data_IF_896699288598
#
_entry.id   IF_896699288598
#
_cell.length_a   1.000
_cell.length_b   1.000
_cell.length_c   1.000
_cell.angle_alpha   90.00
_cell.angle_beta   90.00
_cell.angle_gamma   90.00
#
_symmetry.space_group_name_H-M   'P 1'
#
loop_
_entity.id
_entity.type
_entity.pdbx_description
1 polymer ?
#
# COMPACT_ATOMS: atom_id res chain seq x y z
N UNK A 1 -34.25 47.55 17.40
CA UNK A 1 -33.97 46.15 17.48
C UNK A 1 -34.29 45.17 16.53
N UNK A 2 -34.99 45.10 16.16
CA UNK A 2 -35.27 43.98 15.10
C UNK A 2 -34.45 44.11 13.72
N UNK A 3 -34.00 45.03 13.31
CA UNK A 3 -33.40 45.05 12.21
C UNK A 3 -31.39 44.71 12.56
N UNK A 4 -31.20 44.60 13.73
CA UNK A 4 -29.68 44.34 14.43
C UNK A 4 -29.68 42.56 14.82
N UNK A 5 -30.45 42.17 14.88
CA UNK A 5 -30.72 40.81 14.84
C UNK A 5 -30.95 40.49 13.66
N UNK A 6 -31.98 40.88 12.52
CA UNK A 6 -31.67 40.44 10.77
C UNK A 6 -30.58 39.90 10.53
N UNK A 7 -29.44 41.41 10.90
CA UNK A 7 -28.11 41.47 9.93
C UNK A 7 -27.30 40.31 10.91
N UNK A 8 -27.52 40.33 11.84
CA UNK A 8 -26.36 39.11 13.23
C UNK A 8 -26.71 37.67 12.03
N UNK A 9 -28.43 37.57 11.85
CA UNK A 9 -28.80 36.13 11.06
C UNK A 9 -28.28 35.96 9.91
N UNK A 10 -28.17 37.43 8.76
CA UNK A 10 -27.81 37.23 7.55
C UNK A 10 -26.37 36.81 7.80
N UNK A 11 -25.26 37.56 8.52
CA UNK A 11 -23.91 37.39 8.77
C UNK A 11 -23.84 36.39 9.27
N UNK A 12 -24.25 35.29 9.89
CA UNK A 12 -23.83 33.53 10.65
C UNK A 12 -24.19 32.98 9.64
N UNK A 13 -25.36 33.18 8.75
CA UNK A 13 -25.76 32.85 7.49
C UNK A 13 -24.73 32.75 6.54
N UNK A 14 -24.31 33.85 5.97
CA UNK A 14 -23.11 34.09 5.17
C UNK A 14 -21.56 33.31 6.00
N UNK A 15 -21.59 33.96 6.80
CA UNK A 15 -20.23 33.08 7.18
C UNK A 15 -20.45 31.31 7.14
N UNK A 16 -21.60 30.70 7.77
CA UNK A 16 -21.71 29.24 7.10
C UNK A 16 -21.31 29.04 5.53
N UNK A 17 -22.26 29.62 4.77
CA UNK A 17 -21.88 29.23 3.61
C UNK A 17 -20.04 29.49 3.03
N UNK A 18 -20.01 30.13 3.57
CA UNK A 18 -18.18 30.50 3.50
C UNK A 18 -17.12 29.29 3.80
N UNK A 19 -17.89 28.51 4.95
CA UNK A 19 -16.98 27.35 5.34
C UNK A 19 -17.09 26.48 4.67
N UNK A 20 -18.13 26.08 4.18
CA UNK A 20 -18.90 25.32 3.76
C UNK A 20 -18.07 24.90 1.74
N UNK A 21 -17.80 26.07 1.55
CA UNK A 21 -16.98 26.03 0.24
C UNK A 21 -16.14 26.12 -0.51
N UNK A 22 -15.05 25.39 0.47
CA UNK A 22 -13.63 24.90 0.12
C UNK A 22 -13.21 23.59 0.34
N UNK A 23 -14.14 22.62 -0.76
CA UNK A 23 -13.64 21.23 -1.34
C UNK A 23 -12.06 21.49 -2.13
N UNK A 24 -11.36 21.96 -1.63
CA UNK A 24 -10.34 21.80 -2.54
C UNK A 24 -9.68 20.80 -2.95
N UNK A 25 -9.69 20.74 -4.53
CA UNK A 25 -9.17 19.19 -4.72
C UNK A 25 -8.05 18.56 -4.16
N UNK A 26 -7.66 17.39 -3.76
CA UNK A 26 -7.20 16.89 -3.33
C UNK A 26 -5.56 16.85 -4.12
N UNK A 27 -4.46 17.00 -3.23
CA UNK A 27 -3.28 17.57 -4.26
C UNK A 27 -3.26 15.47 -4.05
N UNK A 28 -2.82 15.03 -4.78
CA UNK A 28 -1.90 13.61 -5.01
C UNK A 28 -0.39 13.78 -5.80
N UNK A 29 0.34 13.13 -4.97
CA UNK A 29 1.70 13.22 -5.23
C UNK A 29 1.69 11.76 -5.78
N UNK A 30 2.06 12.19 -7.10
CA UNK A 30 2.88 10.80 -7.75
C UNK A 30 3.79 10.29 -7.89
N UNK A 31 4.30 9.17 -7.44
CA UNK A 31 5.86 8.35 -7.56
C UNK A 31 5.48 7.25 -8.21
N UNK A 32 6.89 7.01 -9.40
CA UNK A 32 6.66 5.84 -10.34
C UNK A 32 7.95 5.07 -10.22
N UNK A 33 7.31 3.61 -9.36
CA UNK A 33 8.54 2.55 -9.40
C UNK A 33 8.02 1.80 -10.62
N UNK A 34 8.99 2.10 -11.05
CA UNK A 34 8.55 0.62 -12.76
C UNK A 34 10.18 0.49 -13.21
N UNK A 35 10.81 0.76 -12.47
CA UNK A 35 12.13 -0.29 -12.66
C UNK A 35 12.44 -1.59 -11.21
N UNK A 36 13.69 -2.38 -11.47
CA UNK A 36 13.85 -2.44 -10.40
C UNK A 36 14.27 -2.20 -8.84
N UNK A 37 13.74 -2.98 -8.37
CA UNK A 37 13.67 -2.11 -6.27
C UNK A 37 15.23 -2.46 -6.27
N UNK A 38 16.20 -1.19 -5.92
CA UNK A 38 17.40 -1.34 -5.36
C UNK A 38 17.69 0.36 -5.09
N UNK A 39 18.78 0.16 -4.67
CA UNK A 39 19.40 1.20 -4.22
C UNK A 39 19.06 3.21 -4.69
N UNK A 40 18.80 2.86 -6.07
CA UNK A 40 18.25 4.77 -7.07
C UNK A 40 16.74 4.46 -6.81
N UNK A 41 16.27 3.13 -6.98
CA UNK A 41 14.93 3.35 -6.66
C UNK A 41 14.29 3.88 -5.02
N UNK A 42 15.17 3.19 -4.22
CA UNK A 42 15.06 3.75 -2.92
C UNK A 42 15.29 5.16 -2.61
N UNK A 43 16.45 5.65 -3.19
CA UNK A 43 16.52 7.26 -3.04
C UNK A 43 15.49 8.12 -3.66
N UNK A 44 15.06 7.28 -5.20
CA UNK A 44 14.02 8.29 -5.48
C UNK A 44 12.72 8.41 -4.86
N UNK A 45 12.04 6.95 -3.96
CA UNK A 45 11.29 7.17 -3.24
C UNK A 45 11.18 7.85 -1.66
N UNK A 46 12.69 8.32 -1.39
CA UNK A 46 13.25 9.25 0.05
C UNK A 46 12.56 10.29 -0.85
N UNK A 47 13.30 10.79 -1.88
CA UNK A 47 12.78 12.04 -2.41
C UNK A 47 11.71 12.18 -2.78
N UNK A 48 10.67 11.74 -3.39
CA UNK A 48 8.90 11.74 -3.56
C UNK A 48 8.55 12.03 -2.37
N UNK A 49 8.82 11.08 -1.59
CA UNK A 49 8.29 11.62 -0.30
C UNK A 49 8.15 12.83 0.70
N UNK A 50 9.39 13.45 0.75
CA UNK A 50 10.43 14.41 1.10
C UNK A 50 9.27 15.58 -0.22
N UNK A 51 9.26 15.61 -1.55
CA UNK A 51 8.74 16.67 -2.13
C UNK A 51 7.48 16.28 -2.06
N UNK A 52 6.29 15.77 -1.68
CA UNK A 52 5.20 15.60 -1.46
C UNK A 52 4.72 16.49 -0.07
N UNK A 53 5.78 16.01 1.17
CA UNK A 53 5.68 16.98 2.36
C UNK A 53 5.55 18.25 2.13
N UNK A 54 6.71 19.04 0.71
CA UNK A 54 7.25 20.36 0.89
C UNK A 54 6.11 20.94 0.04
N UNK A 55 5.41 19.62 -0.84
CA UNK A 55 4.22 20.49 -1.44
C UNK A 55 2.72 20.58 -0.93
N UNK A 56 2.46 20.36 0.70
CA UNK A 56 1.47 19.86 1.30
C UNK A 56 0.45 18.98 0.57
N UNK A 57 0.72 17.80 -0.23
CA UNK A 57 0.17 16.69 -0.77
C UNK A 57 -0.65 16.29 0.56
N UNK A 58 -1.92 15.64 -0.12
CA UNK A 58 -2.75 15.04 0.60
C UNK A 58 -2.65 13.52 0.91
N UNK A 59 -1.95 13.15 -0.29
CA UNK A 59 -1.45 11.47 0.11
C UNK A 59 -0.16 11.60 -1.34
N UNK A 60 0.27 10.11 -1.17
CA UNK A 60 1.14 10.18 -2.06
C UNK A 60 0.43 8.82 -2.79
N UNK A 61 1.14 8.67 -4.27
CA UNK A 61 0.50 7.22 -5.20
C UNK A 61 1.51 6.83 -6.06
N UNK A 62 2.17 5.56 -5.43
CA UNK A 62 2.71 4.75 -6.06
C UNK A 62 2.04 4.88 -7.12
N UNK A 63 2.82 4.56 -8.09
CA UNK A 63 2.51 3.93 -9.43
C UNK A 63 3.52 2.85 -9.68
N UNK A 64 3.00 1.63 -10.09
CA UNK A 64 4.04 0.50 -9.50
C UNK A 64 4.00 -0.24 -11.06
N UNK A 65 5.18 -0.81 -11.18
CA UNK A 65 5.37 -1.75 -12.33
C UNK A 65 6.69 -2.06 -12.46
N UNK A 66 6.81 -3.47 -11.60
CA UNK A 66 7.82 -3.78 -11.26
C UNK A 66 8.47 -5.47 -11.08
N UNK A 67 9.45 -5.88 -11.75
CA UNK A 67 9.54 -7.24 -11.32
C UNK A 67 10.52 -7.58 -9.96
N UNK A 68 10.63 -6.37 -9.46
CA UNK A 68 10.96 -7.50 -7.82
C UNK A 68 12.44 -6.21 -7.95
N UNK A 69 13.34 -7.08 -6.99
CA UNK A 69 14.91 -6.75 -7.05
C UNK A 69 15.35 -7.19 -5.34
N UNK A 70 16.15 -5.97 -4.73
CA UNK A 70 16.91 -6.54 -3.98
C UNK A 70 15.85 -6.59 -2.39
N UNK A 71 16.19 -6.73 -1.52
CA UNK A 71 15.19 -7.43 -0.06
C UNK A 71 15.28 -6.60 0.71
N UNK A 72 16.68 -6.04 0.67
CA UNK A 72 17.04 -5.11 1.65
C UNK A 72 16.61 -3.72 1.38
N UNK A 73 16.47 -3.40 0.42
CA UNK A 73 16.02 -1.95 0.06
C UNK A 73 14.06 -1.74 -0.53
N UNK A 74 13.59 -2.78 -0.45
CA UNK A 74 12.49 -3.22 -0.27
C UNK A 74 12.06 -3.37 1.04
N UNK A 75 12.55 -4.03 1.81
CA UNK A 75 12.45 -3.95 3.32
C UNK A 75 12.55 -2.14 4.12
N UNK A 76 13.30 -1.66 3.53
CA UNK A 76 13.60 0.20 3.60
C UNK A 76 12.59 0.69 3.46
N UNK A 77 12.04 0.49 2.01
CA UNK A 77 10.93 0.81 1.25
C UNK A 77 9.54 0.73 2.47
N UNK A 78 9.56 -0.45 2.63
CA UNK A 78 8.12 -0.51 3.70
C UNK A 78 7.87 0.02 4.83
N UNK A 79 9.51 0.16 5.27
CA UNK A 79 9.58 0.52 6.70
C UNK A 79 9.04 1.98 6.73
N UNK A 80 9.47 2.36 5.64
CA UNK A 80 9.54 3.89 5.26
C UNK A 80 7.76 4.06 5.14
N UNK A 81 7.17 3.65 4.29
CA UNK A 81 5.69 3.84 3.74
C UNK A 81 4.95 3.61 5.25
N UNK A 82 5.34 2.40 6.00
CA UNK A 82 4.40 2.29 7.29
C UNK A 82 4.65 3.13 8.08
N UNK A 83 5.26 4.29 7.95
CA UNK A 83 5.80 4.71 9.75
C UNK A 83 5.62 6.36 8.46
N UNK A 84 5.16 6.64 7.13
CA UNK A 84 4.90 7.98 6.96
C UNK A 84 3.53 8.67 7.32
N UNK A 85 3.59 9.78 7.71
CA UNK A 85 2.89 10.92 8.03
C UNK A 85 1.47 10.99 7.28
N UNK A 86 1.34 10.77 5.82
CA UNK A 86 0.63 10.59 4.83
C UNK A 86 0.11 9.62 4.12
N UNK A 87 -0.74 9.48 3.62
CA UNK A 87 -1.62 8.43 3.65
C UNK A 87 -0.85 7.74 1.92
N UNK A 88 -0.14 6.44 1.89
CA UNK A 88 0.59 5.97 0.20
C UNK A 88 -0.27 4.77 0.25
N UNK A 89 -1.10 5.27 -1.12
CA UNK A 89 -1.62 4.46 -2.21
C UNK A 89 -0.78 3.57 -3.73
N UNK A 90 -1.22 2.74 -3.62
CA UNK A 90 -0.26 2.00 -4.34
C UNK A 90 -1.45 1.86 -5.92
N UNK A 91 -1.40 2.03 -7.25
CA UNK A 91 -1.73 1.66 -8.33
C UNK A 91 -0.85 0.72 -9.21
N UNK A 92 -1.25 -0.64 -9.10
CA UNK A 92 0.08 -1.45 -9.77
C UNK A 92 -0.88 -1.28 -11.65
N UNK A 93 0.10 -1.30 -12.12
CA UNK A 93 -0.31 -0.79 -13.51
C UNK A 93 0.05 -2.16 -14.38
N UNK A 94 0.60 -3.34 -14.22
CA UNK A 94 0.61 -4.90 -14.60
C UNK A 94 1.59 -5.39 -13.41
N UNK A 95 2.57 -4.98 -12.91
CA UNK A 95 3.40 -6.18 -12.01
C UNK A 95 4.06 -5.29 -10.63
N UNK A 96 3.26 -6.37 -9.90
CA UNK A 96 3.95 -5.90 -8.31
C UNK A 96 4.87 -6.98 -7.91
N UNK A 97 5.95 -7.83 -8.48
CA UNK A 97 6.26 -9.21 -8.45
C UNK A 97 7.66 -9.05 -7.59
N UNK A 98 7.28 -9.66 -6.59
CA UNK A 98 8.54 -10.39 -5.03
C UNK A 98 8.53 -8.96 -4.74
N UNK A 99 9.98 -8.12 -4.43
CA UNK A 99 9.89 -6.84 -3.60
C UNK A 99 8.58 -5.71 -3.71
N UNK A 100 8.22 -5.59 -5.07
CA UNK A 100 7.20 -5.17 -5.35
C UNK A 100 5.74 -5.30 -4.84
N UNK A 101 5.58 -6.75 -4.75
CA UNK A 101 4.91 -6.97 -3.65
C UNK A 101 4.66 -6.69 -2.40
N UNK A 102 6.06 -7.03 -1.78
CA UNK A 102 6.32 -6.40 -0.30
C UNK A 102 6.02 -4.42 -0.26
N UNK A 103 6.24 -4.04 -1.11
CA UNK A 103 6.33 -2.29 -0.73
C UNK A 103 4.74 -2.39 -1.29
N UNK A 104 3.96 -3.09 -2.20
CA UNK A 104 2.26 -2.78 -2.30
C UNK A 104 1.54 -3.29 -0.67
N UNK A 105 1.94 -4.00 -0.13
CA UNK A 105 1.10 -4.60 0.92
C UNK A 105 1.08 -3.51 2.05
N UNK A 106 2.75 -2.55 2.24
CA UNK A 106 3.10 -1.83 3.19
C UNK A 106 2.19 -0.62 2.75
N UNK A 107 1.67 -0.19 1.54
CA UNK A 107 0.40 1.07 1.22
C UNK A 107 -0.73 0.40 1.92
N UNK A 108 -1.08 1.83 2.55
CA UNK A 108 -2.47 2.15 2.64
C UNK A 108 -4.16 1.35 2.07
N UNK A 109 -3.80 1.55 0.34
CA UNK A 109 -4.45 0.52 0.01
C UNK A 109 -3.82 0.74 -1.67
N UNK A 110 -4.36 -0.76 -2.08
CA UNK A 110 -3.78 -1.49 -3.06
C UNK A 110 -4.88 -1.09 -4.45
N UNK A 111 -4.56 -0.33 -5.31
CA UNK A 111 -5.48 -0.31 -6.94
C UNK A 111 -4.60 -1.31 -7.67
N UNK A 112 -5.67 -1.99 -8.66
CA UNK A 112 -5.00 -2.70 -9.87
C UNK A 112 -5.33 -2.80 -10.82
N UNK A 113 -4.68 -2.42 -11.92
CA UNK A 113 -5.36 -2.82 -13.53
C UNK A 113 -6.31 -3.81 -13.58
N UNK A 114 -6.98 -4.16 -14.40
CA UNK A 114 -7.64 -5.24 -15.28
C UNK A 114 -6.16 -5.91 -15.73
N UNK A 115 -6.01 -6.99 -14.95
CA UNK A 115 -5.00 -8.66 -15.57
C UNK A 115 -3.83 -7.78 -14.54
N UNK A 116 -3.35 -7.47 -13.88
CA UNK A 116 -2.37 -6.66 -13.09
C UNK A 116 -2.36 -7.62 -12.34
N UNK A 117 -0.93 -8.13 -11.72
CA UNK A 117 -0.67 -9.49 -11.14
C UNK A 117 0.56 -8.78 -9.80
N UNK A 118 0.38 -9.10 -8.68
CA UNK A 118 0.99 -9.32 -7.30
C UNK A 118 1.40 -10.48 -6.60
N UNK A 119 2.43 -10.65 -6.47
CA UNK A 119 3.20 -11.51 -5.11
C UNK A 119 4.07 -12.34 -6.02
N UNK A 120 4.53 -13.24 -6.35
CA UNK A 120 5.62 -14.05 -6.49
C UNK A 120 7.24 -13.89 -5.40
N UNK A 121 7.00 -13.45 -4.26
CA UNK A 121 7.82 -13.00 -3.54
C UNK A 121 8.84 -14.08 -2.77
N UNK A 122 8.61 -15.49 -3.64
CA UNK A 122 9.80 -16.41 -3.59
C UNK A 122 11.11 -15.86 -3.78
N UNK A 123 12.05 -15.95 -2.39
CA UNK A 123 13.50 -15.00 -2.45
C UNK A 123 14.01 -15.98 -3.25
N UNK A 124 15.08 -15.53 -4.35
CA UNK A 124 16.06 -16.42 -5.00
C UNK A 124 17.70 -15.27 -5.22
N UNK A 125 18.92 -16.15 -4.92
CA UNK A 125 19.75 -15.67 -5.26
C UNK A 125 19.86 -14.96 -6.46
N UNK A 126 20.66 -13.34 -6.37
CA UNK A 126 20.68 -12.60 -7.59
C UNK A 126 21.74 -13.32 -8.50
N UNK A 127 22.45 -14.14 -8.49
CA UNK A 127 23.90 -14.50 -9.48
C UNK A 127 22.96 -15.74 -10.30
N UNK A 128 22.44 -16.37 -10.00
CA UNK A 128 21.31 -17.58 -11.01
C UNK A 128 20.38 -17.85 -10.60
N UNK A 129 19.60 -17.28 -10.33
CA UNK A 129 18.04 -17.31 -10.26
C UNK A 129 17.56 -18.50 -9.28
N UNK A 130 18.19 -19.55 -8.14
CA UNK A 130 18.26 -20.15 -7.33
C UNK A 130 17.25 -20.03 -6.33
N UNK A 131 16.76 -20.35 -5.82
CA UNK A 131 15.85 -20.51 -4.89
C UNK A 131 16.60 -20.30 -3.92
N UNK A 132 16.48 -19.36 -2.89
CA UNK A 132 17.41 -18.99 -1.55
C UNK A 132 17.42 -19.93 -0.61
N UNK A 133 18.01 -20.58 0.17
CA UNK A 133 17.72 -21.14 1.34
C UNK A 133 16.96 -20.99 2.38
N UNK A 134 16.27 -21.89 3.02
CA UNK A 134 14.62 -21.39 3.88
C UNK A 134 14.87 -20.73 4.79
N UNK A 135 15.95 -19.93 5.35
CA UNK A 135 16.30 -19.05 5.99
C UNK A 135 15.99 -18.21 5.51
N UNK A 136 16.01 -17.34 4.66
CA UNK A 136 15.81 -16.63 3.80
C UNK A 136 14.32 -16.55 3.42
N UNK A 137 13.78 -17.80 3.04
CA UNK A 137 12.15 -17.94 2.44
C UNK A 137 11.23 -17.09 4.17
N UNK A 138 12.15 -18.00 5.58
CA UNK A 138 11.44 -17.97 6.55
C UNK A 138 11.82 -16.29 7.18
N UNK A 139 12.34 -15.87 6.69
CA UNK A 139 12.77 -14.32 6.87
C UNK A 139 11.73 -13.60 6.41
N UNK A 140 11.09 -13.62 4.66
CA UNK A 140 10.33 -12.77 3.90
C UNK A 140 9.14 -13.34 4.26
N UNK A 141 8.58 -14.58 4.65
CA UNK A 141 7.01 -14.74 5.09
C UNK A 141 7.02 -14.08 6.51
N UNK A 142 7.76 -13.95 7.11
CA UNK A 142 7.34 -13.68 8.57
C UNK A 142 7.67 -11.90 8.38
N UNK A 143 8.19 -11.37 7.44
CA UNK A 143 8.27 -9.40 6.91
C UNK A 143 6.86 -9.59 5.94
N UNK A 144 6.49 -9.98 4.97
CA UNK A 144 5.17 -10.17 4.44
C UNK A 144 4.19 -10.06 5.62
N UNK A 145 3.90 -11.29 6.65
CA UNK A 145 2.71 -11.25 7.58
C UNK A 145 2.61 -9.79 8.26
N UNK A 146 3.88 -9.85 9.27
CA UNK A 146 4.02 -8.32 10.05
C UNK A 146 3.50 -7.31 9.16
N UNK A 147 3.56 -7.06 7.64
CA UNK A 147 3.13 -6.33 6.50
C UNK A 147 1.72 -6.49 6.50
N UNK A 148 1.45 -7.15 6.51
CA UNK A 148 -0.15 -7.76 6.16
C UNK A 148 -0.63 -6.89 7.88
N UNK A 149 -0.46 -7.92 8.46
CA UNK A 149 -0.81 -7.56 9.91
C UNK A 149 -0.62 -5.92 10.63
N UNK A 150 0.18 -5.45 10.29
CA UNK A 150 0.08 -4.16 10.74
C UNK A 150 -0.85 -2.93 10.17
N UNK A 151 -1.68 -3.17 9.03
CA UNK A 151 -2.94 -2.60 9.06
C UNK A 151 -4.07 -3.00 9.83
N UNK A 152 -4.12 -4.20 10.44
CA UNK A 152 -5.03 -4.15 11.29
C UNK A 152 -6.04 -4.82 10.97
N UNK A 153 -7.23 -5.10 11.46
CA UNK A 153 -8.58 -5.47 11.21
C UNK A 153 -9.79 -4.53 11.03
N UNK A 154 -10.84 -4.90 10.35
CA UNK A 154 -12.25 -4.33 10.20
C UNK A 154 -13.06 -5.17 10.70
N UNK A 155 -14.18 -4.38 11.11
CA UNK A 155 -15.28 -4.98 11.29
C UNK A 155 -16.50 -4.99 10.53
N UNK A 156 -16.61 -6.28 9.67
CA UNK A 156 -17.80 -6.65 8.70
C UNK A 156 -18.86 -7.26 9.07
N UNK A 157 -20.06 -6.59 8.49
CA UNK A 157 -21.25 -6.99 8.66
C UNK A 157 -21.79 -7.91 7.89
N UNK A 158 -22.04 -9.22 8.04
CA UNK A 158 -22.25 -10.33 6.83
C UNK A 158 -23.72 -10.98 7.38
N UNK A 159 -24.65 -10.99 6.91
CA UNK A 159 -25.69 -12.07 7.09
C UNK A 159 -26.17 -11.74 8.52
N UNK A 160 -26.05 -10.07 9.09
CA UNK A 160 -26.65 -9.71 10.43
C UNK A 160 -25.31 -10.15 11.68
N UNK A 161 -24.16 -10.95 11.05
CA UNK A 161 -23.60 -11.28 11.90
C UNK A 161 -22.24 -10.42 12.03
N UNK A 162 -21.58 -9.91 12.88
CA UNK A 162 -20.63 -9.05 13.27
C UNK A 162 -19.02 -9.94 12.73
N UNK A 163 -18.31 -9.96 11.86
CA UNK A 163 -17.22 -10.99 11.97
C UNK A 163 -15.87 -9.84 11.94
N UNK A 164 -15.12 -10.03 12.41
CA UNK A 164 -13.63 -9.63 12.45
C UNK A 164 -12.63 -9.69 11.70
N UNK A 165 -12.14 -9.30 10.77
CA UNK A 165 -11.18 -9.62 9.69
C UNK A 165 -9.91 -8.76 9.32
N UNK A 166 -9.10 -9.84 8.81
CA UNK A 166 -8.12 -9.07 8.28
C UNK A 166 -7.88 -8.11 7.48
N UNK A 167 -7.87 -6.61 7.45
CA UNK A 167 -7.95 -5.70 6.22
C UNK A 167 -6.58 -6.18 5.39
N UNK A 168 -5.86 -6.85 5.14
CA UNK A 168 -4.86 -7.84 4.28
C UNK A 168 -4.89 -9.17 5.32
N UNK A 169 -4.91 -10.06 5.03
CA UNK A 169 -4.89 -11.27 5.53
C UNK A 169 -3.33 -11.78 5.01
N UNK A 170 -2.82 -11.97 6.43
CA UNK A 170 -1.90 -12.54 7.00
C UNK A 170 -1.17 -13.77 6.00
N UNK A 171 -1.99 -14.79 5.91
CA UNK A 171 -1.71 -15.77 5.55
C UNK A 171 -1.75 -15.89 3.83
N UNK A 172 -2.33 -14.56 2.92
CA UNK A 172 -2.30 -14.56 1.65
C UNK A 172 -0.77 -14.07 1.51
N UNK A 173 -0.68 -13.33 2.53
CA UNK A 173 0.35 -12.61 2.34
C UNK A 173 1.61 -13.47 2.18
N UNK A 174 1.83 -14.63 3.09
CA UNK A 174 2.65 -15.53 3.42
C UNK A 174 2.70 -16.47 2.49
N UNK A 175 1.18 -16.68 1.75
CA UNK A 175 1.34 -17.63 0.31
C UNK A 175 1.82 -16.96 -0.65
N UNK A 176 2.34 -15.51 -0.97
CA UNK A 176 2.84 -15.11 -1.98
C UNK A 176 4.15 -15.29 -2.33
N UNK A 177 4.90 -15.83 -1.03
CA UNK A 177 6.36 -16.59 -0.86
C UNK A 177 6.27 -17.99 -0.76
N UNK A 178 5.62 -18.78 0.07
CA UNK A 178 5.72 -20.18 -0.15
C UNK A 178 4.35 -20.99 -0.93
N UNK A 179 4.81 -21.53 -1.65
CA UNK A 179 3.52 -22.60 -2.89
C UNK A 179 3.00 -23.41 -1.71
N UNK A 180 3.68 -24.15 -0.14
CA UNK A 180 3.06 -25.02 0.38
C UNK A 180 1.65 -24.71 1.35
N UNK A 181 1.65 -22.93 1.18
CA UNK A 181 0.69 -22.27 1.81
C UNK A 181 -0.53 -22.53 1.22
N UNK A 182 -1.50 -23.05 1.47
CA UNK A 182 -2.75 -23.86 0.50
C UNK A 182 -3.90 -21.99 1.15
N UNK A 183 -4.73 -21.23 0.14
CA UNK A 183 -5.77 -20.05 0.61
C UNK A 183 -6.68 -21.13 -0.55
N UNK A 184 -8.17 -21.51 0.60
CA UNK A 184 -9.52 -22.06 -0.07
C UNK A 184 -9.72 -20.50 -0.55
N UNK A 185 -10.01 -21.45 -1.83
CA UNK A 185 -10.56 -20.01 -2.77
C UNK A 185 -9.76 -19.63 -3.64
N UNK A 186 -8.35 -19.20 -3.62
CA UNK A 186 -7.69 -18.63 -4.35
C UNK A 186 -6.91 -19.61 -5.21
N UNK A 187 -6.21 -20.32 -5.15
CA UNK A 187 -5.02 -21.02 -5.90
C UNK A 187 -5.56 -22.43 -5.14
N UNK A 188 -4.97 -23.20 -6.65
CA UNK A 188 -4.27 -24.62 -6.31
C UNK A 188 -2.99 -24.90 -5.16
N UNK A 189 -3.20 -26.13 -5.18
CA UNK A 189 -1.92 -26.53 -3.77
C UNK A 189 -0.34 -26.62 -4.94
N UNK A 190 -0.24 -26.31 -5.98
CA UNK A 190 1.02 -26.10 -6.90
C UNK A 190 1.43 -24.92 -7.42
N UNK A 191 0.68 -23.77 -6.80
CA UNK A 191 1.21 -22.78 -7.17
C UNK A 191 1.38 -21.79 -6.51
N UNK A 192 2.47 -20.30 -6.08
CA UNK A 192 2.59 -19.55 -5.40
C UNK A 192 1.56 -18.53 -6.10
N UNK A 193 1.26 -17.58 -5.10
CA UNK A 193 0.59 -16.47 -5.37
C UNK A 193 0.56 -15.69 -6.02
N UNK A 194 0.02 -14.99 -6.94
CA UNK A 194 0.46 -14.09 -7.73
C UNK A 194 -0.43 -13.09 -8.41
#
# INVERSE_FOLDING_TARGET
>A
MKNIRLIFVLFFILFVYVTYGQHSNPLIYKINIKENIGSNTWVYLQNGMHQALNKNADCILLHMNTYGGSVTEADSMRTAILNFQLPVYVFIDNNAASAGALISIACDSIFMRSAASIGAATVVSGQDGSKAPDKYQSYMRGMMRATAESHGRDTVIQNRDTLIEWKRDPKVAEAMVDEKIVIPGFADSTQILT
#
